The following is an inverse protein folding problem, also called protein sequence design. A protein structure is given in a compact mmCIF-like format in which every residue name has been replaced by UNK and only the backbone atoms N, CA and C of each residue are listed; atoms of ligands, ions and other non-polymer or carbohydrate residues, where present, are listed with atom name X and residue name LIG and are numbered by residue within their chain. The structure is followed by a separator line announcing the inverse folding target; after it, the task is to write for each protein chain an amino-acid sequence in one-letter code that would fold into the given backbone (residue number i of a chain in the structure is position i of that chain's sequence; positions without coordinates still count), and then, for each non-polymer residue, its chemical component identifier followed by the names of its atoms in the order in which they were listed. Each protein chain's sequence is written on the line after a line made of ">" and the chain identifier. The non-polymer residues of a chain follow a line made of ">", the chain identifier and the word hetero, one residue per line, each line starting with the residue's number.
data_IF_024989682639
#
_entry.id   IF_024989682639
#
_cell.length_a   1.000
_cell.length_b   1.000
_cell.length_c   1.000
_cell.angle_alpha   90.00
_cell.angle_beta   90.00
_cell.angle_gamma   90.00
#
_symmetry.space_group_name_H-M   'P 1'
#
loop_
_entity.id
_entity.type
_entity.pdbx_description
1 polymer ?
#
# COMPACT_ATOMS: atom_id res chain seq x y z
N UNK A 1 -13.81 -22.38 40.28
CA UNK A 1 -11.93 -22.22 40.09
C UNK A 1 -12.14 -22.11 38.35
N UNK A 2 -12.73 -21.64 37.42
CA UNK A 2 -12.58 -21.49 36.59
C UNK A 2 -12.80 -20.36 35.92
N UNK A 3 -13.71 -19.34 36.38
CA UNK A 3 -14.09 -18.06 36.13
C UNK A 3 -12.66 -17.05 36.71
N UNK A 4 -11.74 -17.06 37.91
CA UNK A 4 -10.87 -16.50 38.22
C UNK A 4 -9.54 -16.66 36.81
N UNK A 5 -9.83 -17.60 35.83
CA UNK A 5 -9.20 -17.77 34.93
C UNK A 5 -9.03 -16.83 33.63
N UNK A 6 -10.72 -17.27 33.40
CA UNK A 6 -10.81 -16.19 32.56
C UNK A 6 -10.63 -14.53 32.56
N UNK A 7 -10.96 -13.94 33.78
CA UNK A 7 -10.94 -12.42 34.05
C UNK A 7 -9.11 -12.43 33.90
N UNK A 8 -8.32 -13.15 34.63
CA UNK A 8 -6.71 -13.47 34.56
C UNK A 8 -6.01 -12.78 32.96
N UNK A 9 -7.09 -14.07 31.85
CA UNK A 9 -6.33 -13.25 30.69
C UNK A 9 -7.06 -12.24 29.70
N UNK A 10 -8.10 -12.45 30.12
CA UNK A 10 -9.09 -10.76 30.13
C UNK A 10 -8.23 -9.35 30.28
N UNK A 11 -7.96 -9.65 31.46
CA UNK A 11 -7.05 -8.11 32.05
C UNK A 11 -5.78 -8.09 31.39
N UNK A 12 -5.23 -9.02 30.68
CA UNK A 12 -3.53 -9.02 30.44
C UNK A 12 -3.27 -9.04 29.06
N UNK A 13 -4.85 -8.49 28.26
CA UNK A 13 -4.92 -8.69 26.38
C UNK A 13 -4.51 -7.41 26.69
N UNK A 14 -3.76 -6.84 26.26
CA UNK A 14 -3.45 -5.56 25.61
C UNK A 14 -3.91 -6.19 24.23
N UNK A 15 -4.71 -5.03 23.12
CA UNK A 15 -4.90 -5.41 22.04
C UNK A 15 -3.42 -5.30 21.10
N UNK A 16 -2.92 -6.41 20.85
CA UNK A 16 -1.56 -5.78 19.76
C UNK A 16 -2.15 -4.78 18.97
N UNK A 17 -0.85 -3.93 18.88
CA UNK A 17 -1.29 -2.61 17.90
C UNK A 17 -1.80 -2.43 16.75
N UNK A 18 -3.22 -2.10 16.32
CA UNK A 18 -3.58 -2.70 15.10
C UNK A 18 -2.79 -2.12 13.67
N UNK A 19 -1.72 -2.56 13.41
CA UNK A 19 -0.97 -2.22 12.28
C UNK A 19 -1.38 -2.11 11.64
N UNK A 20 -1.52 -0.98 10.89
CA UNK A 20 -2.47 -0.23 9.58
C UNK A 20 -0.89 -0.44 8.20
N UNK A 21 -1.55 -1.10 7.69
CA UNK A 21 -0.66 -1.00 6.04
C UNK A 21 -0.90 -0.86 4.92
N UNK A 22 -0.43 0.54 3.59
CA UNK A 22 -0.77 0.88 3.10
C UNK A 22 -0.02 0.05 1.72
N UNK A 23 -0.79 -1.00 0.82
CA UNK A 23 -0.32 -1.43 -0.43
C UNK A 23 -0.29 -0.33 -1.91
N UNK A 24 0.59 -0.08 -2.24
CA UNK A 24 0.55 0.83 -3.54
C UNK A 24 1.26 0.07 -4.76
N UNK A 25 0.50 0.45 -5.69
CA UNK A 25 2.21 0.16 -7.16
C UNK A 25 2.41 1.68 -7.40
N UNK A 26 3.74 1.72 -8.00
CA UNK A 26 4.65 3.10 -8.45
C UNK A 26 5.22 2.75 -9.71
N UNK A 27 4.69 3.38 -10.50
CA UNK A 27 5.27 3.80 -12.40
C UNK A 27 6.28 4.89 -11.84
N UNK A 28 6.09 5.87 -12.84
CA UNK A 28 7.23 6.56 -13.63
C UNK A 28 7.05 7.60 -12.69
N UNK A 29 5.56 8.25 -12.29
CA UNK A 29 5.44 9.96 -11.53
C UNK A 29 4.82 8.98 -10.03
N UNK A 30 5.29 10.33 -9.49
CA UNK A 30 5.33 9.85 -7.81
C UNK A 30 3.78 10.29 -7.32
N UNK A 31 2.88 11.18 -7.99
CA UNK A 31 1.87 11.83 -7.36
C UNK A 31 0.63 11.32 -6.79
N UNK A 32 0.70 9.71 -7.42
CA UNK A 32 -0.72 9.09 -6.62
C UNK A 32 -0.08 8.66 -5.19
N UNK A 33 1.20 7.91 -5.62
CA UNK A 33 1.41 7.48 -4.26
C UNK A 33 2.13 8.53 -3.41
N UNK A 34 2.05 9.81 -3.73
CA UNK A 34 2.50 11.04 -3.00
C UNK A 34 0.97 11.52 -1.90
N UNK A 35 0.03 11.59 -2.94
CA UNK A 35 -1.51 11.83 -2.22
C UNK A 35 -2.19 10.91 -1.37
N UNK A 36 -1.91 9.37 -1.25
CA UNK A 36 -1.98 8.82 -0.59
C UNK A 36 -1.30 8.69 0.91
N UNK A 37 -0.18 8.97 0.59
CA UNK A 37 0.81 9.13 1.94
C UNK A 37 0.11 10.76 2.56
N UNK A 38 0.01 11.35 2.09
CA UNK A 38 -0.33 12.74 3.00
C UNK A 38 -2.05 12.69 2.78
N UNK A 39 -2.87 11.87 2.67
CA UNK A 39 -4.21 11.51 2.80
C UNK A 39 -4.79 10.28 3.52
N UNK A 40 -3.49 9.32 4.00
CA UNK A 40 -3.60 8.39 4.93
C UNK A 40 -3.38 7.84 5.85
N UNK A 41 -3.34 7.94 7.12
CA UNK A 41 -1.93 7.19 8.04
C UNK A 41 -1.56 5.70 7.66
N UNK A 42 -0.44 5.52 8.05
CA UNK A 42 0.12 4.18 7.97
C UNK A 42 1.31 3.98 8.60
N UNK A 43 1.27 2.62 9.35
CA UNK A 43 2.77 2.47 9.97
C UNK A 43 3.54 1.45 9.05
N UNK A 44 3.10 1.39 7.78
CA UNK A 44 3.67 0.38 6.77
C UNK A 44 3.48 0.64 5.40
N UNK A 45 4.42 0.29 4.51
CA UNK A 45 4.32 0.99 3.57
C UNK A 45 4.45 -0.33 2.53
N UNK A 46 3.83 -1.07 1.94
CA UNK A 46 4.37 -2.13 0.61
C UNK A 46 4.07 -1.42 -0.97
N UNK A 47 5.03 -1.29 -1.81
CA UNK A 47 5.23 -0.93 -2.76
C UNK A 47 5.15 -2.13 -3.84
N UNK A 48 4.67 -1.88 -4.81
CA UNK A 48 5.14 -3.02 -6.13
C UNK A 48 5.52 -1.97 -6.97
N UNK A 49 6.80 -1.74 -7.91
CA UNK A 49 6.96 -1.32 -8.79
C UNK A 49 8.51 -1.99 -9.65
N UNK A 50 8.65 -1.72 -10.98
CA UNK A 50 9.73 -1.68 -11.39
C UNK A 50 10.99 -0.87 -10.72
N UNK A 51 12.69 -1.11 -11.04
CA UNK A 51 13.83 -0.48 -11.08
C UNK A 51 13.48 1.44 -10.85
N UNK A 52 12.53 1.62 -12.55
CA UNK A 52 12.41 3.18 -12.24
C UNK A 52 12.03 3.43 -11.39
N UNK A 53 10.92 3.75 -11.17
CA UNK A 53 9.80 3.52 -9.86
C UNK A 53 10.54 3.71 -8.66
N UNK A 54 10.91 2.63 -8.29
CA UNK A 54 11.90 2.19 -6.79
C UNK A 54 13.23 2.93 -6.72
N UNK A 55 13.80 4.23 -7.90
CA UNK A 55 14.12 5.18 -7.37
C UNK A 55 13.41 6.64 -7.22
N UNK A 56 12.27 6.57 -7.56
CA UNK A 56 11.66 7.27 -7.01
C UNK A 56 11.43 7.71 -5.16
N UNK A 57 11.07 6.25 -4.96
CA UNK A 57 10.71 6.01 -3.41
C UNK A 57 11.22 6.97 -2.60
N UNK A 58 12.45 6.89 -1.94
CA UNK A 58 13.05 7.61 -1.45
C UNK A 58 12.93 9.04 -0.97
N UNK A 59 12.76 9.91 -2.40
CA UNK A 59 11.94 11.14 -2.39
C UNK A 59 10.76 11.27 -2.00
N UNK A 60 9.50 10.28 -3.00
CA UNK A 60 8.20 10.40 -2.77
C UNK A 60 8.55 10.33 -0.81
N UNK A 61 8.92 9.13 0.02
CA UNK A 61 8.98 9.11 1.42
C UNK A 61 9.20 10.50 2.03
N UNK A 62 10.48 10.83 2.06
CA UNK A 62 10.77 12.14 1.80
C UNK A 62 9.65 13.34 2.03
N UNK A 63 9.00 13.24 0.73
CA UNK A 63 8.19 14.61 0.83
C UNK A 63 7.28 14.32 1.12
N UNK A 64 6.30 12.98 1.35
CA UNK A 64 5.37 13.22 2.33
C UNK A 64 5.59 12.77 4.02
N UNK A 65 6.54 12.87 4.44
CA UNK A 65 7.13 12.87 5.88
C UNK A 65 6.45 11.27 6.00
N UNK A 66 6.49 10.61 5.45
CA UNK A 66 5.92 9.42 6.03
C UNK A 66 7.33 8.23 6.94
N UNK A 67 6.61 8.22 8.00
CA UNK A 67 7.26 7.58 9.22
C UNK A 67 7.22 6.45 9.41
N UNK A 68 6.28 5.53 8.95
CA UNK A 68 6.42 4.36 9.08
C UNK A 68 7.27 3.45 8.05
N UNK A 69 7.35 2.31 8.23
CA UNK A 69 8.49 1.36 7.26
C UNK A 69 7.89 1.23 6.13
N UNK A 70 9.03 1.06 5.20
CA UNK A 70 8.41 0.80 3.94
C UNK A 70 9.16 -0.24 3.19
N UNK A 71 8.38 -1.24 2.58
CA UNK A 71 9.04 -2.55 1.72
C UNK A 71 8.69 -2.40 -0.30
N UNK A 72 10.06 -2.55 -0.94
CA UNK A 72 10.04 -2.59 -2.20
C UNK A 72 9.66 -3.90 -2.88
N UNK A 73 8.64 -4.32 -3.15
CA UNK A 73 9.11 -5.88 -4.21
C UNK A 73 8.87 -4.83 -5.14
N UNK A 74 10.05 -5.75 -5.91
CA UNK A 74 10.59 -5.34 -7.17
C UNK A 74 9.82 -6.19 -8.37
N UNK A 75 9.48 -5.08 -9.27
CA UNK A 75 9.14 -6.24 -11.02
C UNK A 75 10.16 -5.88 -11.59
N UNK A 76 10.23 -7.11 -12.88
CA UNK A 76 11.35 -7.03 -13.40
C UNK A 76 10.68 -6.30 -14.84
N UNK A 77 9.44 -6.99 -15.34
CA UNK A 77 9.10 -6.30 -16.29
C UNK A 77 7.48 -6.02 -16.06
N UNK A 78 7.32 -4.70 -15.88
CA UNK A 78 5.98 -3.97 -15.24
C UNK A 78 5.21 -3.65 -16.65
N UNK A 79 5.37 -4.36 -17.77
CA UNK A 79 4.36 -4.41 -18.78
C UNK A 79 4.27 -6.29 -19.34
N UNK A 80 4.87 -6.71 -19.23
CA UNK A 80 4.94 -7.85 -19.69
C UNK A 80 4.70 -9.55 -18.67
N UNK A 81 6.19 -8.79 -17.25
CA UNK A 81 5.95 -9.77 -16.17
C UNK A 81 4.62 -10.57 -15.65
N UNK A 82 3.96 -11.09 -16.47
CA UNK A 82 3.01 -11.62 -15.67
C UNK A 82 3.34 -13.30 -14.91
N UNK A 83 4.22 -13.45 -15.33
CA UNK A 83 5.22 -14.90 -14.79
C UNK A 83 5.48 -14.33 -13.27
N UNK A 84 6.16 -13.23 -13.14
CA UNK A 84 6.17 -12.65 -11.61
C UNK A 84 5.11 -12.94 -11.14
N UNK A 85 3.88 -12.62 -11.32
CA UNK A 85 2.83 -12.31 -10.14
C UNK A 85 2.81 -12.98 -9.06
N UNK A 86 2.70 -14.77 -9.08
CA UNK A 86 3.01 -15.76 -8.24
C UNK A 86 4.06 -15.05 -6.96
N UNK A 87 5.38 -14.40 -7.41
CA UNK A 87 6.32 -14.35 -6.42
C UNK A 87 5.86 -13.04 -6.00
N UNK A 88 5.69 -12.04 -6.41
CA UNK A 88 5.34 -10.37 -6.26
C UNK A 88 3.92 -11.18 -4.85
N UNK A 89 2.94 -11.85 -5.25
CA UNK A 89 2.01 -12.25 -4.46
C UNK A 89 3.01 -12.79 -3.35
N UNK A 90 3.50 -13.99 -2.78
CA UNK A 90 4.15 -14.46 -2.21
C UNK A 90 4.92 -13.35 -1.20
N UNK A 91 5.68 -12.39 -2.08
CA UNK A 91 6.38 -11.37 -0.99
C UNK A 91 5.86 -10.53 -0.21
N UNK A 92 4.44 -10.19 -0.85
CA UNK A 92 3.36 -9.10 -0.37
C UNK A 92 2.70 -9.54 1.28
N UNK A 93 2.57 -11.07 0.44
CA UNK A 93 1.67 -11.91 1.74
C UNK A 93 2.38 -11.92 2.95
N UNK A 94 4.10 -11.96 2.81
CA UNK A 94 4.81 -12.04 3.98
C UNK A 94 4.89 -10.44 4.78
N UNK A 95 5.36 -9.61 3.70
CA UNK A 95 5.14 -8.13 4.47
C UNK A 95 3.89 -7.79 5.20
N UNK A 96 2.94 -8.30 5.01
CA UNK A 96 1.15 -7.76 5.65
C UNK A 96 1.00 -8.47 6.56
N UNK A 97 1.46 -10.13 6.62
CA UNK A 97 1.22 -10.76 7.43
C UNK A 97 0.65 -10.38 8.77
N UNK A 98 1.26 -9.50 9.47
CA UNK A 98 0.84 -8.95 10.61
C UNK A 98 -0.04 -7.70 10.30
N UNK A 99 -0.44 -7.15 8.99
CA UNK A 99 -1.56 -6.09 9.34
C UNK A 99 -2.66 -6.13 9.70
N UNK A 100 -3.19 -5.65 10.31
CA UNK A 100 -4.98 -5.84 10.54
C UNK A 100 -5.89 -4.94 9.81
N UNK A 101 -5.18 -3.77 9.34
CA UNK A 101 -6.02 -3.15 8.91
C UNK A 101 -4.98 -3.19 7.50
N UNK A 102 -5.81 -2.41 6.27
CA UNK A 102 -5.07 -2.51 4.99
C UNK A 102 -5.65 -1.34 4.13
N UNK A 103 -4.79 -0.52 3.71
CA UNK A 103 -5.83 0.37 2.30
C UNK A 103 -4.71 0.58 1.38
N UNK A 104 -5.57 0.06 0.34
CA UNK A 104 -5.10 -0.60 -0.99
C UNK A 104 -5.15 0.41 -2.18
N UNK A 105 -4.19 0.91 -3.13
CA UNK A 105 -4.13 1.76 -3.89
C UNK A 105 -4.19 1.53 -5.12
N UNK A 106 -5.15 1.51 -6.05
CA UNK A 106 -4.79 1.16 -7.41
C UNK A 106 -5.03 1.83 -8.74
N UNK A 107 -3.71 3.15 -8.64
CA UNK A 107 -3.63 4.40 -9.08
C UNK A 107 -2.07 4.36 -9.19
N UNK A 108 -1.74 4.84 -10.01
CA UNK A 108 0.20 5.13 -10.10
C UNK A 108 0.85 4.62 -10.77
N UNK A 109 0.85 3.26 -10.73
CA UNK A 109 0.97 1.83 -11.91
C UNK A 109 0.48 1.44 -13.24
N UNK A 110 1.93 0.90 -13.91
CA UNK A 110 1.18 0.23 -15.11
C UNK A 110 -0.23 -0.44 -14.86
N UNK A 111 -0.69 -0.82 -16.33
CA UNK A 111 -1.80 -1.75 -15.91
C UNK A 111 -1.56 -2.87 -15.29
N UNK A 112 -0.23 -3.86 -15.33
CA UNK A 112 0.25 -4.61 -14.72
C UNK A 112 0.61 -4.67 -13.53
N UNK A 113 0.79 -3.62 -12.91
CA UNK A 113 1.56 -3.41 -11.68
C UNK A 113 0.18 -3.24 -10.50
N UNK A 114 -1.10 -2.76 -11.10
CA UNK A 114 -2.20 -2.67 -11.07
C UNK A 114 -2.83 -4.16 -10.69
N UNK A 115 -2.59 -4.96 -11.63
CA UNK A 115 -3.08 -5.88 -12.07
C UNK A 115 -2.96 -7.02 -10.44
N UNK A 116 -1.04 -6.81 -10.14
CA UNK A 116 -0.85 -7.74 -8.95
C UNK A 116 -0.86 -7.32 -8.01
N UNK A 117 -1.22 -5.95 -7.48
CA UNK A 117 -1.70 -5.12 -6.29
C UNK A 117 -3.28 -5.75 -6.08
N UNK A 118 -4.02 -6.16 -7.58
CA UNK A 118 -5.67 -7.00 -7.45
C UNK A 118 -5.15 -8.22 -6.67
N UNK A 119 -4.22 -8.82 -7.38
CA UNK A 119 -3.97 -10.23 -6.94
C UNK A 119 -3.19 -10.17 -5.44
N UNK A 120 -2.86 -9.44 -5.09
CA UNK A 120 -2.18 -9.09 -3.83
C UNK A 120 -3.34 -9.23 -2.75
N UNK A 121 -4.66 -8.04 -2.70
CA UNK A 121 -5.44 -7.60 -2.22
C UNK A 121 -6.74 -9.29 -2.33
N UNK A 122 -6.80 -10.02 -3.28
CA UNK A 122 -7.22 -11.06 -2.96
C UNK A 122 -6.62 -12.21 -2.28
N UNK A 123 -5.23 -12.47 -2.14
CA UNK A 123 -4.79 -13.24 -1.43
C UNK A 123 -4.70 -12.69 0.53
N UNK A 124 -4.76 -11.37 0.69
CA UNK A 124 -4.53 -10.91 1.88
C UNK A 124 -5.95 -10.26 2.62
N UNK A 125 -7.09 -10.92 2.25
CA UNK A 125 -8.47 -10.40 2.40
C UNK A 125 -8.80 -10.97 3.45
N UNK A 126 -8.67 -12.37 3.93
CA UNK A 126 -9.21 -13.06 4.89
C UNK A 126 -8.71 -12.52 6.29
N UNK A 127 -9.55 -11.84 6.91
CA UNK A 127 -9.34 -11.73 8.41
C UNK A 127 -8.49 -9.79 8.86
N UNK A 128 -8.67 -9.50 7.42
CA UNK A 128 -8.15 -7.88 7.58
C UNK A 128 -9.34 -7.13 7.32
N UNK A 129 -9.10 -5.53 7.58
CA UNK A 129 -9.78 -4.97 7.11
C UNK A 129 -9.41 -3.89 6.19
N UNK A 130 -9.69 -4.29 4.95
CA UNK A 130 -9.94 -3.79 3.89
C UNK A 130 -10.08 -2.25 3.60
N UNK A 131 -9.53 -1.45 2.98
CA UNK A 131 -10.50 0.13 2.22
C UNK A 131 -9.49 -0.29 0.45
N UNK A 132 -10.39 -0.18 -0.11
CA UNK A 132 -9.54 0.24 -1.60
C UNK A 132 -9.90 1.64 -2.09
N UNK A 133 -8.81 2.43 -2.78
CA UNK A 133 -8.91 3.61 -2.76
C UNK A 133 -8.21 4.17 -4.19
N UNK A 134 -8.54 4.82 -4.58
CA UNK A 134 -8.25 5.31 -5.83
C UNK A 134 -7.47 6.59 -5.55
N UNK A 135 -6.40 7.25 -6.18
CA UNK A 135 -5.96 8.31 -6.16
C UNK A 135 -5.67 9.28 -7.23
N UNK A 136 -6.24 10.27 -7.49
CA UNK A 136 -6.43 11.34 -8.81
C UNK A 136 -6.25 12.47 -8.54
N UNK A 137 -5.62 13.44 -9.70
CA UNK A 137 -5.49 15.13 -9.55
C UNK A 137 -6.10 15.15 -11.06
N UNK A 138 -7.08 16.28 -10.53
CA UNK A 138 -7.87 17.01 -11.20
C UNK A 138 -6.97 17.99 -12.36
N UNK A 139 -5.85 18.30 -12.53
CA UNK A 139 -5.02 18.92 -12.94
C UNK A 139 -4.75 18.27 -14.18
N UNK A 140 -4.24 19.73 -15.48
CA UNK A 140 -4.23 18.75 -16.09
C UNK A 140 -2.74 18.19 -15.66
N UNK A 141 -2.42 17.07 -17.14
CA UNK A 141 -0.79 15.96 -16.79
C UNK A 141 0.08 16.42 -16.63
N UNK A 142 0.48 17.44 -17.84
CA UNK A 142 1.37 18.45 -18.12
C UNK A 142 1.76 19.46 -17.02
N UNK A 143 0.65 19.71 -15.88
CA UNK A 143 1.07 20.86 -14.77
C UNK A 143 1.79 19.22 -13.63
N UNK A 144 0.69 18.30 -13.71
CA UNK A 144 1.21 16.74 -12.59
C UNK A 144 2.52 16.74 -12.84
N UNK A 145 2.99 16.46 -14.19
CA UNK A 145 4.67 15.92 -14.29
C UNK A 145 5.52 17.27 -14.32
N UNK A 146 5.20 18.52 -14.11
CA UNK A 146 6.02 19.50 -13.70
C UNK A 146 5.82 19.63 -12.04
N UNK A 147 5.30 19.37 -11.43
CA UNK A 147 4.44 19.70 -9.85
C UNK A 147 4.15 18.42 -9.18
N UNK A 148 4.77 17.49 -9.49
CA UNK A 148 3.81 16.12 -9.02
C UNK A 148 4.04 15.67 -7.41
N UNK A 149 4.48 16.85 -6.51
CA UNK A 149 4.37 16.71 -5.32
C UNK A 149 2.99 17.98 -4.47
N UNK A 150 1.99 17.69 -5.17
CA UNK A 150 0.82 18.73 -4.99
C UNK A 150 -0.05 17.60 -4.60
N UNK A 151 -0.90 17.53 -3.34
CA UNK A 151 -1.92 16.92 -2.56
C UNK A 151 -3.41 16.33 -3.67
N UNK A 152 -3.18 15.15 -4.39
CA UNK A 152 -4.58 15.41 -5.13
C UNK A 152 -5.75 14.74 -4.11
N UNK A 153 -6.75 13.86 -4.76
CA UNK A 153 -8.34 13.64 -4.14
C UNK A 153 -7.93 11.96 -4.04
N UNK A 154 -8.26 11.37 -3.22
CA UNK A 154 -9.25 10.15 -2.51
C UNK A 154 -10.17 9.95 -3.12
N UNK A 155 -10.30 8.43 -3.59
CA UNK A 155 -11.73 8.03 -4.12
C UNK A 155 -12.11 6.80 -3.01
N UNK A 156 -12.58 6.59 -1.98
CA UNK A 156 -13.43 5.37 -1.67
C UNK A 156 -13.84 4.25 -1.92
N UNK A 157 -13.39 3.35 -2.95
CA UNK A 157 -14.07 2.43 -3.36
C UNK A 157 -15.07 1.49 -2.42
N UNK A 158 -16.61 1.40 -3.10
CA UNK A 158 -17.16 0.24 -2.55
C UNK A 158 -16.78 -1.08 -1.94
N UNK A 159 -17.12 -1.76 -1.08
CA UNK A 159 -16.93 -3.22 -1.01
C UNK A 159 -17.22 -4.51 -1.79
#
# INVERSE_FOLDING_TARGET
>A
MIEKDFESIVSNYTPSKQLKAILSPLGTTPGALYTVLKSVPGDLLVIVTSEQGEKLVPEIIERAEFKGEYHVIHVNDPFKGLDEVHKVVQQANEKLKDATELVINLTGGTTLLNYMIERIRDNVRYGKKIKTVIAYDERPYDEQKKEPYIVGNILELPK
#
